data_IF_000850440044
#
_entry.id   IF_000850440044
#
_cell.length_a   1.000
_cell.length_b   1.000
_cell.length_c   1.000
_cell.angle_alpha   90.00
_cell.angle_beta   90.00
_cell.angle_gamma   90.00
#
_symmetry.space_group_name_H-M   'P 1'
#
loop_
_entity.id
_entity.type
_entity.pdbx_description
1 polymer ?
#
# COMPACT_ATOMS: atom_id res chain seq x y z
N UNK A 1 0.26 -29.02 40.07
CA UNK A 1 -0.80 -29.71 39.67
C UNK A 1 -1.82 -28.67 39.72
N UNK A 2 -2.41 -28.48 38.16
CA UNK A 2 -3.18 -27.51 37.50
C UNK A 2 -2.65 -26.26 36.44
N UNK A 3 -2.26 -27.23 35.28
CA UNK A 3 -2.56 -26.44 33.94
C UNK A 3 -3.41 -25.89 33.57
N UNK A 4 -4.20 -25.17 33.74
CA UNK A 4 -5.98 -24.96 33.18
C UNK A 4 -5.90 -24.63 31.57
N UNK A 5 -6.17 -25.80 30.97
CA UNK A 5 -6.64 -26.01 29.35
C UNK A 5 -7.50 -24.91 29.17
N UNK A 6 -7.38 -24.02 28.07
CA UNK A 6 -8.37 -23.18 27.64
C UNK A 6 -8.09 -23.89 25.75
N UNK A 7 -9.26 -24.35 25.23
CA UNK A 7 -10.06 -24.78 24.18
C UNK A 7 -10.15 -23.60 23.31
N UNK A 8 -8.74 -23.98 21.94
CA UNK A 8 -8.60 -23.40 20.89
C UNK A 8 -10.04 -23.54 19.99
N UNK A 9 -11.00 -22.76 19.77
CA UNK A 9 -11.70 -22.67 18.72
C UNK A 9 -11.17 -21.65 17.52
N UNK A 10 -11.60 -22.55 16.38
CA UNK A 10 -10.77 -21.69 15.12
C UNK A 10 -11.03 -20.36 14.95
N UNK A 11 -9.85 -19.48 15.02
CA UNK A 11 -9.75 -18.27 14.82
C UNK A 11 -10.39 -17.80 13.66
N UNK A 12 -11.41 -17.44 13.79
CA UNK A 12 -11.87 -16.88 12.77
C UNK A 12 -11.18 -15.36 12.44
N UNK A 13 -10.43 -15.21 12.24
CA UNK A 13 -9.18 -14.18 11.68
C UNK A 13 -10.55 -12.81 11.48
N UNK A 14 -10.64 -11.78 12.46
CA UNK A 14 -11.68 -10.69 11.83
C UNK A 14 -10.44 -10.20 10.72
N UNK A 15 -11.15 -10.13 9.88
CA UNK A 15 -10.89 -9.24 8.23
C UNK A 15 -11.51 -7.46 8.98
N UNK A 16 -10.49 -7.04 8.28
CA UNK A 16 -10.62 -5.22 8.56
C UNK A 16 -10.73 -4.77 7.30
N UNK A 17 -11.36 -3.89 6.66
CA UNK A 17 -11.21 -3.31 5.23
C UNK A 17 -9.94 -2.56 4.99
N UNK A 18 -9.58 -1.90 3.74
CA UNK A 18 -8.35 -1.22 3.91
C UNK A 18 -8.70 0.19 3.74
N UNK A 19 -10.14 0.08 4.01
CA UNK A 19 -10.33 2.09 4.35
C UNK A 19 -10.51 2.43 6.05
N UNK A 20 -10.64 0.86 6.75
CA UNK A 20 -10.69 1.41 8.17
C UNK A 20 -9.16 0.96 8.81
N UNK A 21 -8.19 -0.07 7.50
CA UNK A 21 -6.87 -0.06 8.61
C UNK A 21 -6.08 1.58 8.11
N UNK A 22 -6.15 2.28 7.00
CA UNK A 22 -5.84 3.14 6.70
C UNK A 22 -5.91 4.49 7.88
N UNK A 23 -7.44 4.33 8.45
CA UNK A 23 -8.19 5.42 9.08
C UNK A 23 -7.08 5.13 10.85
N UNK A 24 -7.38 3.52 10.74
CA UNK A 24 -6.47 3.10 12.22
C UNK A 24 -4.68 3.57 12.33
N UNK A 25 -4.41 3.61 11.36
CA UNK A 25 -2.77 3.86 10.95
C UNK A 25 -2.90 5.54 10.81
N UNK A 26 -3.52 6.54 10.45
CA UNK A 26 -3.85 7.63 10.61
C UNK A 26 -4.11 8.28 12.46
N UNK A 27 -5.11 7.36 12.64
CA UNK A 27 -5.11 7.58 14.22
C UNK A 27 -4.19 7.52 15.10
N UNK A 28 -3.45 6.51 14.75
CA UNK A 28 -2.62 6.11 15.49
C UNK A 28 -1.47 7.21 15.62
N UNK A 29 -1.09 7.71 14.34
CA UNK A 29 0.29 8.40 13.81
C UNK A 29 -0.32 9.87 14.71
N UNK A 30 -1.47 9.99 14.72
CA UNK A 30 -1.94 11.60 15.18
C UNK A 30 -2.05 11.40 17.34
N UNK A 31 -2.09 9.93 17.36
CA UNK A 31 -2.01 9.74 18.79
C UNK A 31 -1.02 9.82 19.66
N UNK A 32 -0.64 10.19 20.66
CA UNK A 32 0.62 10.16 21.45
C UNK A 32 1.26 8.31 21.85
N UNK A 33 -0.07 7.50 21.76
CA UNK A 33 -0.14 6.17 21.98
C UNK A 33 -0.80 5.12 21.13
N UNK A 34 0.20 4.09 20.42
CA UNK A 34 -0.83 3.43 19.77
C UNK A 34 -2.08 2.64 20.58
N UNK A 35 -1.57 2.36 21.74
CA UNK A 35 -2.27 1.68 22.55
C UNK A 35 -3.82 2.21 22.74
N UNK A 36 -3.99 3.93 23.37
CA UNK A 36 -4.60 4.45 23.18
C UNK A 36 -5.69 4.64 21.83
N UNK A 37 -5.13 5.00 20.53
CA UNK A 37 -5.79 4.38 19.49
C UNK A 37 -6.78 3.08 19.47
N UNK A 38 -5.95 2.22 19.62
CA UNK A 38 -6.48 0.94 19.81
C UNK A 38 -7.61 0.43 20.63
N UNK A 39 -7.40 1.16 21.54
CA UNK A 39 -8.58 1.09 22.58
C UNK A 39 -9.63 2.14 21.92
N UNK A 40 -9.61 3.54 21.61
CA UNK A 40 -10.62 3.77 20.83
C UNK A 40 -11.03 3.09 19.95
N UNK A 41 -10.37 2.46 18.72
CA UNK A 41 -10.78 1.70 17.76
C UNK A 41 -11.56 0.51 17.76
N UNK A 42 -11.53 -0.14 19.19
CA UNK A 42 -11.72 -1.25 19.93
C UNK A 42 -10.77 -2.44 18.96
N UNK A 43 -9.88 -2.30 18.43
CA UNK A 43 -9.04 -3.31 17.99
C UNK A 43 -7.79 -3.81 19.06
N UNK A 44 -7.00 -4.88 18.67
CA UNK A 44 -5.92 -5.50 19.45
C UNK A 44 -5.16 -4.32 19.40
N UNK A 45 -4.21 -3.83 20.23
CA UNK A 45 -2.84 -2.92 20.18
C UNK A 45 -1.71 -3.60 19.36
N UNK A 46 -1.95 -4.75 19.46
CA UNK A 46 -0.90 -5.59 18.68
C UNK A 46 -0.96 -5.86 17.18
N UNK A 47 -2.54 -5.59 16.76
CA UNK A 47 -2.88 -5.67 15.71
C UNK A 47 -2.16 -4.32 14.70
N UNK A 48 -2.87 -3.46 15.59
CA UNK A 48 -2.16 -1.51 15.14
C UNK A 48 -0.84 -1.91 14.96
N UNK A 49 0.08 -2.60 15.96
CA UNK A 49 1.36 -2.54 15.84
C UNK A 49 2.18 -3.17 14.39
N UNK A 50 1.33 -4.10 14.34
CA UNK A 50 1.76 -4.76 13.04
C UNK A 50 1.01 -4.52 11.61
N UNK A 51 -0.19 -3.69 11.53
CA UNK A 51 0.19 -2.71 10.44
C UNK A 51 1.07 -1.53 10.44
N UNK A 52 1.61 -0.59 11.89
CA UNK A 52 2.38 0.14 11.30
C UNK A 52 3.59 -0.11 11.06
N UNK A 53 4.02 -1.76 11.55
CA UNK A 53 5.12 -2.16 10.95
C UNK A 53 5.54 -2.56 9.61
N UNK A 54 4.29 -3.09 8.71
CA UNK A 54 3.97 -3.24 7.65
C UNK A 54 3.72 -2.31 7.00
N UNK A 55 3.51 -1.02 7.13
CA UNK A 55 3.72 0.51 6.67
C UNK A 55 5.20 0.90 6.36
N UNK A 56 5.54 0.57 7.31
CA UNK A 56 7.18 1.34 7.55
C UNK A 56 8.13 -0.10 6.60
N UNK A 57 7.93 -1.24 6.25
CA UNK A 57 8.20 -2.02 5.74
C UNK A 57 8.04 -1.98 4.00
N UNK A 58 6.74 -1.47 3.98
CA UNK A 58 5.93 -1.14 2.38
C UNK A 58 7.06 0.15 2.00
N UNK A 59 7.52 1.24 2.98
CA UNK A 59 7.60 2.54 2.55
C UNK A 59 8.63 2.04 2.53
N UNK A 60 9.73 1.28 3.36
CA UNK A 60 10.96 1.44 3.31
C UNK A 60 11.92 0.60 2.12
N UNK A 61 10.48 -0.41 1.34
CA UNK A 61 10.64 -1.10 0.02
C UNK A 61 10.73 -0.72 -1.08
N UNK A 62 9.49 0.56 -0.76
CA UNK A 62 9.38 1.17 -1.73
C UNK A 62 10.21 2.11 -2.35
N UNK A 63 11.31 2.90 -1.36
CA UNK A 63 12.23 3.87 -1.11
C UNK A 63 13.70 3.33 -1.63
N UNK A 64 13.66 2.03 -1.49
CA UNK A 64 14.57 1.02 -1.86
C UNK A 64 14.80 0.76 -3.67
N UNK A 65 13.29 0.15 -3.67
CA UNK A 65 13.21 0.01 -5.13
C UNK A 65 12.64 1.24 -6.00
N UNK A 66 12.53 2.57 -5.31
CA UNK A 66 13.00 3.51 -6.42
C UNK A 66 14.13 4.03 -6.31
N UNK A 67 15.41 3.56 -5.32
CA UNK A 67 16.90 4.04 -5.34
C UNK A 67 17.40 3.41 -6.28
N UNK A 68 17.04 2.08 -6.86
CA UNK A 68 16.90 0.56 -7.93
C UNK A 68 17.31 1.47 -8.95
N UNK A 69 18.31 1.12 -9.97
CA UNK A 69 18.90 2.25 -11.24
C UNK A 69 18.64 1.41 -11.86
N UNK A 70 18.31 0.18 -11.96
CA UNK A 70 17.38 -0.80 -12.89
C UNK A 70 16.11 -0.30 -12.73
N UNK A 71 15.26 -0.08 -11.81
CA UNK A 71 14.14 0.26 -11.95
C UNK A 71 13.88 1.60 -12.49
N UNK A 72 14.85 2.83 -12.13
CA UNK A 72 14.94 3.72 -12.60
C UNK A 72 15.26 3.47 -14.29
N UNK A 73 16.29 2.75 -15.17
CA UNK A 73 16.54 2.84 -16.35
C UNK A 73 14.96 2.30 -17.05
N UNK A 74 14.31 0.91 -16.03
CA UNK A 74 12.69 0.45 -16.74
C UNK A 74 11.80 1.69 -17.08
N UNK A 75 11.75 2.90 -15.93
CA UNK A 75 10.95 3.77 -15.80
C UNK A 75 11.36 4.71 -17.10
N UNK A 76 12.24 4.87 -16.93
CA UNK A 76 12.61 6.07 -18.21
C UNK A 76 12.67 5.42 -19.66
N UNK A 77 12.90 3.88 -19.67
CA UNK A 77 12.17 3.57 -21.44
C UNK A 77 11.08 3.05 -21.46
N UNK A 78 10.14 2.95 -20.24
CA UNK A 78 8.62 3.40 -20.36
C UNK A 78 8.31 4.19 -21.18
N UNK A 79 8.72 5.68 -19.92
CA UNK A 79 7.89 6.41 -20.71
C UNK A 79 8.60 7.19 -22.03
N UNK A 80 9.34 6.52 -22.68
CA UNK A 80 10.02 7.24 -23.97
C UNK A 80 8.92 6.23 -24.82
N UNK A 81 8.99 5.00 -24.50
CA UNK A 81 7.94 4.23 -25.36
C UNK A 81 6.68 5.12 -25.12
N UNK A 82 5.90 4.85 -24.58
CA UNK A 82 4.87 6.01 -24.33
C UNK A 82 4.51 7.34 -24.95
N UNK A 83 6.12 7.92 -25.17
CA UNK A 83 6.08 9.49 -26.04
C UNK A 83 6.15 8.93 -27.56
N UNK A 84 6.44 8.19 -27.62
CA UNK A 84 6.63 7.72 -29.06
C UNK A 84 4.90 7.20 -29.71
N UNK A 85 4.71 6.56 -28.40
CA UNK A 85 3.48 6.13 -28.76
C UNK A 85 2.44 7.09 -28.86
N UNK A 86 2.17 8.25 -28.30
CA UNK A 86 1.81 9.49 -28.41
C UNK A 86 1.97 10.23 -29.98
N UNK A 87 3.09 10.72 -29.83
CA UNK A 87 3.62 11.27 -31.33
C UNK A 87 2.89 10.17 -32.49
N UNK A 88 3.21 8.93 -32.44
CA UNK A 88 2.83 8.13 -33.59
C UNK A 88 0.89 7.94 -33.44
N UNK A 89 0.22 8.26 -32.61
CA UNK A 89 -0.70 8.67 -32.49
C UNK A 89 -1.64 9.74 -32.91
N UNK A 90 -0.94 10.80 -32.80
CA UNK A 90 -1.28 12.38 -33.30
C UNK A 90 -0.53 12.30 -34.68
N UNK A 91 0.25 11.85 -35.28
CA UNK A 91 0.69 11.53 -36.61
C UNK A 91 -0.30 10.43 -37.29
N UNK A 92 -1.10 9.70 -36.83
CA UNK A 92 -1.85 8.83 -37.21
C UNK A 92 -3.35 10.01 -37.40
N UNK A 93 -3.78 10.39 -36.61
CA UNK A 93 -5.14 11.81 -36.40
C UNK A 93 -5.29 12.49 -37.82
N UNK A 94 -3.20 12.80 -37.62
CA UNK A 94 -3.24 13.51 -39.09
C UNK A 94 -3.33 13.41 -40.58
N UNK A 95 -2.44 12.00 -40.59
CA UNK A 95 -2.81 11.27 -42.16
C UNK A 95 -4.18 10.99 -42.05
N UNK A 96 -5.20 10.13 -41.19
CA UNK A 96 -6.56 10.19 -41.38
C UNK A 96 -7.83 10.88 -41.80
N UNK A 97 -7.19 12.32 -41.96
CA UNK A 97 -7.61 13.63 -42.17
C UNK A 97 -7.82 13.37 -43.48
N UNK A 98 -8.99 12.86 -44.21
CA UNK A 98 -9.00 13.10 -45.81
C UNK A 98 -8.73 14.76 -46.30
N UNK A 99 -8.07 14.89 -47.29
CA UNK A 99 -7.74 15.96 -47.79
C UNK A 99 -8.67 16.63 -48.24
N UNK A 100 -9.29 17.51 -48.11
CA UNK A 100 -10.66 17.82 -48.79
C UNK A 100 -10.10 18.71 -50.45
#
# INVERSE_FOLDING_TARGET
MSTKSSKSTPDRRRKYDDAFKAEALRLASESRSTQAAAQQLGISPKLLYRWQQAQLVAEVGSVEVARDPEVRQLRAQLKRAEQELDILKKALVIFSQPTR
#
